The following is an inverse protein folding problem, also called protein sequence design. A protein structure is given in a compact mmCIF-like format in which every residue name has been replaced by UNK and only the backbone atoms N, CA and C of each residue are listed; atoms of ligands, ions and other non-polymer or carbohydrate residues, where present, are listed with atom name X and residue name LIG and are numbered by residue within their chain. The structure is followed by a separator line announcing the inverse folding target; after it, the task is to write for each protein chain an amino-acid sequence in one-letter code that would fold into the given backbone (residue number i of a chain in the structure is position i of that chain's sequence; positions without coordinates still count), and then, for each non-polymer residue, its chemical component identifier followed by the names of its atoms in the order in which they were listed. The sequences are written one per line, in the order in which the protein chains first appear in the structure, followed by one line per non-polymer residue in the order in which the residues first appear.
data_IF_704193929911
#
_entry.id   IF_704193929911
#
_cell.length_a   1.000
_cell.length_b   1.000
_cell.length_c   1.000
_cell.angle_alpha   90.00
_cell.angle_beta   90.00
_cell.angle_gamma   90.00
#
_symmetry.space_group_name_H-M   'P 1'
#
loop_
_entity.id
_entity.type
_entity.pdbx_description
1 polymer ?
#
# COMPACT_ATOMS: atom_id res chain seq x y z
N UNK A 1 18.28 21.23 11.93
CA UNK A 1 16.48 20.72 11.91
C UNK A 1 15.77 20.68 10.72
N UNK A 2 15.91 19.41 9.97
CA UNK A 2 15.57 19.53 8.83
C UNK A 2 14.60 18.00 8.55
N UNK A 3 14.24 17.76 9.46
CA UNK A 3 13.58 15.80 9.44
C UNK A 3 11.87 16.41 9.11
N UNK A 4 11.18 17.44 8.81
CA UNK A 4 9.98 17.76 8.79
C UNK A 4 9.00 17.97 7.69
N UNK A 5 10.03 17.63 6.55
CA UNK A 5 9.83 17.44 4.93
C UNK A 5 10.63 16.70 3.99
N UNK A 6 10.58 15.05 4.59
CA UNK A 6 10.64 13.90 3.97
C UNK A 6 9.88 13.03 3.70
N UNK A 7 9.81 12.38 2.58
CA UNK A 7 8.91 11.34 2.02
C UNK A 7 8.86 10.53 3.46
N UNK A 8 9.87 10.13 3.83
CA UNK A 8 10.47 9.34 5.27
C UNK A 8 9.58 10.12 6.31
N UNK A 9 9.22 11.33 6.64
CA UNK A 9 8.65 11.88 7.63
C UNK A 9 7.17 11.95 7.89
N UNK A 10 6.64 12.23 6.63
CA UNK A 10 5.18 12.23 5.92
C UNK A 10 4.74 10.56 6.21
N UNK A 11 5.82 9.45 5.91
CA UNK A 11 5.22 8.17 6.04
C UNK A 11 5.23 7.58 7.13
N UNK A 12 6.57 7.86 8.36
CA UNK A 12 6.41 7.63 9.66
C UNK A 12 5.28 8.36 10.47
N UNK A 13 5.04 9.45 10.09
CA UNK A 13 3.74 9.92 10.61
C UNK A 13 2.67 9.66 10.18
N UNK A 14 2.23 9.17 9.08
CA UNK A 14 1.01 8.22 8.60
C UNK A 14 0.99 7.13 9.18
N UNK A 15 2.21 6.48 9.60
CA UNK A 15 2.21 4.62 10.27
C UNK A 15 1.63 5.21 11.73
N UNK A 16 2.20 6.14 12.12
CA UNK A 16 1.21 6.34 14.22
C UNK A 16 0.30 6.77 14.18
N UNK A 17 -0.64 7.89 12.72
CA UNK A 17 -1.78 8.11 12.83
C UNK A 17 -2.47 6.57 12.43
N UNK A 18 -2.20 5.99 11.81
CA UNK A 18 -2.55 3.97 11.54
C UNK A 18 -2.75 3.75 12.80
N UNK A 19 -1.60 3.04 13.24
CA UNK A 19 -1.73 2.62 15.03
C UNK A 19 -2.60 3.23 15.37
N UNK A 20 -3.38 4.44 15.68
CA UNK A 20 -4.10 5.06 16.47
C UNK A 20 -5.46 4.76 15.51
N UNK A 21 -5.65 4.04 14.24
CA UNK A 21 -7.35 3.96 13.84
C UNK A 21 -7.14 5.32 12.87
N UNK A 22 -6.37 6.36 12.85
CA UNK A 22 -6.92 7.22 12.24
C UNK A 22 -6.24 7.36 10.70
N UNK A 23 -6.73 6.18 9.66
CA UNK A 23 -6.68 5.86 8.47
C UNK A 23 -6.77 6.74 7.72
N UNK A 24 -7.68 7.47 7.91
CA UNK A 24 -7.65 8.94 6.04
C UNK A 24 -6.76 10.17 6.99
N UNK A 25 -6.54 10.02 8.12
CA UNK A 25 -5.20 11.23 8.68
C UNK A 25 -3.95 10.36 7.92
N UNK A 26 -3.51 8.83 8.04
CA UNK A 26 -3.02 8.27 7.27
C UNK A 26 -2.20 8.77 5.82
N UNK A 27 -3.55 8.30 5.24
CA UNK A 27 -3.72 8.23 4.15
C UNK A 27 -3.24 9.72 3.47
N UNK A 28 -3.53 10.45 3.71
CA UNK A 28 -3.28 11.82 3.73
C UNK A 28 -1.75 12.26 3.81
N UNK A 29 -1.40 11.61 5.06
CA UNK A 29 -0.05 11.90 5.13
C UNK A 29 1.32 10.96 3.90
N UNK A 30 0.72 9.83 3.74
CA UNK A 30 1.13 8.76 2.79
C UNK A 30 1.28 9.59 1.16
N UNK A 31 0.08 10.33 0.72
CA UNK A 31 0.50 11.12 -0.13
C UNK A 31 0.78 11.77 -0.58
N UNK A 32 0.88 12.81 0.81
CA UNK A 32 2.20 13.91 1.04
C UNK A 32 3.62 13.17 0.50
N UNK A 33 3.88 11.85 1.64
CA UNK A 33 5.25 10.96 1.09
C UNK A 33 5.53 11.14 -0.40
N UNK A 34 4.69 10.25 -1.47
CA UNK A 34 4.51 9.53 -2.68
C UNK A 34 4.46 11.44 -3.45
N UNK A 35 4.17 12.65 -3.20
CA UNK A 35 4.14 13.62 -3.65
C UNK A 35 5.74 14.09 -3.77
N UNK A 36 6.43 13.96 -2.72
CA UNK A 36 7.48 14.26 -2.48
C UNK A 36 8.87 13.44 -3.36
N UNK A 37 8.68 11.99 -3.00
CA UNK A 37 8.96 10.84 -3.88
C UNK A 37 7.91 9.63 -4.42
N UNK A 38 7.56 9.71 -5.52
CA UNK A 38 7.28 9.15 -6.20
C UNK A 38 7.11 7.22 -6.85
N UNK A 39 9.06 7.00 -6.11
CA UNK A 39 9.08 6.18 -6.30
C UNK A 39 9.32 5.52 -5.10
N UNK A 40 8.64 5.85 -3.77
CA UNK A 40 8.93 5.49 -2.61
C UNK A 40 7.85 4.21 -2.17
N UNK A 41 8.12 2.94 -2.58
CA UNK A 41 7.27 2.21 -2.74
C UNK A 41 6.46 1.59 -1.36
N UNK A 42 7.27 1.99 -0.01
CA UNK A 42 6.95 1.91 0.99
C UNK A 42 5.22 2.35 1.65
N UNK A 43 5.31 4.04 1.05
CA UNK A 43 4.38 4.75 0.83
C UNK A 43 3.44 4.44 0.33
N UNK A 44 2.94 3.61 -0.88
CA UNK A 44 2.71 3.46 -1.31
C UNK A 44 2.08 1.83 -0.55
N UNK A 45 2.17 1.30 -0.26
CA UNK A 45 2.07 0.18 0.43
C UNK A 45 1.62 -0.11 1.42
N UNK A 46 1.83 1.04 2.52
CA UNK A 46 1.41 1.56 3.67
C UNK A 46 -0.09 2.13 3.74
N UNK A 47 -0.63 2.86 2.32
CA UNK A 47 -1.28 3.82 2.24
C UNK A 47 -2.56 2.75 1.23
N UNK A 48 -1.93 1.45 0.38
CA UNK A 48 -2.49 0.49 -0.29
C UNK A 48 -3.52 -0.03 1.36
N UNK A 49 -2.62 -0.54 2.51
CA UNK A 49 -3.18 -1.01 3.48
C UNK A 49 -4.07 -0.19 4.06
N UNK A 50 -3.62 0.70 4.59
CA UNK A 50 -4.91 1.57 5.21
C UNK A 50 -6.36 2.03 4.27
N UNK A 51 -5.97 1.95 3.07
CA UNK A 51 -7.47 2.14 2.21
C UNK A 51 -8.12 0.84 2.06
N UNK A 52 -7.41 -0.49 2.46
CA UNK A 52 -7.98 -1.71 2.28
C UNK A 52 -8.74 -1.69 3.95
N UNK A 53 -8.03 -1.07 4.91
CA UNK A 53 -9.19 -0.58 6.13
C UNK A 53 -10.34 -0.21 5.91
N UNK A 54 -10.59 0.77 5.16
CA UNK A 54 -11.87 1.74 4.80
C UNK A 54 -12.39 1.09 3.67
N UNK A 55 -12.08 0.27 3.38
CA UNK A 55 -12.84 -0.62 2.28
C UNK A 55 -12.39 0.04 0.93
N UNK A 56 -12.05 0.86 0.80
CA UNK A 56 -11.14 1.70 -0.94
C UNK A 56 -10.69 0.53 -1.25
N UNK A 57 -11.35 -0.60 -1.75
CA UNK A 57 -10.34 -1.91 -2.46
C UNK A 57 -9.61 -1.34 -3.83
N UNK A 58 -10.59 -0.05 -4.23
CA UNK A 58 -10.05 -0.09 -5.78
C UNK A 58 -8.69 0.84 -5.59
N UNK A 59 -8.93 2.14 -4.70
CA UNK A 59 -7.54 2.18 -4.27
C UNK A 59 -6.51 1.65 -3.98
N UNK A 60 -6.72 0.62 -2.90
CA UNK A 60 -5.35 -0.35 -2.56
C UNK A 60 -5.12 -1.03 -3.90
N UNK A 61 -5.83 -1.69 -4.45
CA UNK A 61 -5.33 -2.23 -5.77
C UNK A 61 -4.33 -1.34 -6.65
N UNK A 62 -4.31 -0.01 -7.10
CA UNK A 62 -3.85 0.55 -7.77
C UNK A 62 -2.51 1.32 -7.00
N UNK A 63 -2.41 1.09 -5.60
CA UNK A 63 -1.04 1.27 -4.51
C UNK A 63 -0.14 0.01 -4.66
N UNK A 64 -1.26 -0.89 -4.67
CA UNK A 64 -0.23 -2.24 -4.84
C UNK A 64 0.55 -2.63 -5.91
N UNK A 65 -0.85 -2.04 -6.82
CA UNK A 65 -0.39 -2.18 -8.63
C UNK A 65 0.86 -1.77 -8.67
N UNK A 66 1.16 -0.08 -7.72
CA UNK A 66 2.38 0.81 -7.96
C UNK A 66 3.15 0.56 -7.36
N UNK A 67 3.55 -0.43 -5.94
CA UNK A 67 4.39 -1.42 -5.40
C UNK A 67 5.00 -2.50 -6.08
N UNK A 68 4.32 -3.61 -6.88
CA UNK A 68 4.60 -4.11 -7.62
C UNK A 68 5.30 -3.64 -8.83
N UNK A 69 5.15 -2.65 -9.35
CA UNK A 69 5.95 -1.49 -10.31
C UNK A 69 7.29 -1.85 -9.79
N UNK A 70 7.70 -1.16 -8.38
CA UNK A 70 8.98 -0.33 -7.84
C UNK A 70 9.58 -1.78 -7.96
N UNK A 71 8.88 -2.74 -7.15
CA UNK A 71 9.39 -3.69 -6.42
C UNK A 71 9.12 -5.01 -6.93
N UNK A 72 9.30 -5.96 -8.04
CA UNK A 72 8.56 -6.98 -8.41
C UNK A 72 8.71 -7.78 -7.98
N UNK A 73 9.62 -8.19 -6.76
CA UNK A 73 9.60 -9.71 -6.07
C UNK A 73 9.03 -9.36 -4.27
N UNK A 74 7.61 -7.80 -3.96
CA UNK A 74 7.47 -7.85 -2.89
C UNK A 74 6.10 -8.51 -2.86
N UNK A 75 6.40 -9.86 -2.48
CA UNK A 75 5.52 -10.69 -1.99
C UNK A 75 4.21 -10.19 -1.24
N UNK A 76 4.22 -9.80 -0.39
CA UNK A 76 3.26 -9.29 0.78
C UNK A 76 2.41 -8.23 -0.45
N UNK A 77 2.55 -7.29 -1.36
CA UNK A 77 1.97 -6.20 -1.91
C UNK A 77 1.02 -7.50 -3.32
N UNK A 78 1.64 -8.46 -3.73
CA UNK A 78 0.73 -9.09 -4.34
C UNK A 78 -0.52 -9.74 -3.42
N UNK A 79 0.29 -10.42 -2.77
CA UNK A 79 -1.03 -11.02 -1.70
C UNK A 79 -2.05 -10.13 -1.21
N UNK A 80 -1.39 -9.21 -0.42
CA UNK A 80 -2.92 -7.88 -0.30
C UNK A 80 -3.33 -7.48 -0.95
N UNK A 81 -3.24 -7.16 -2.88
CA UNK A 81 -3.72 -6.96 -4.06
C UNK A 81 -4.72 -7.92 -4.31
N UNK A 82 -4.38 -9.45 -4.23
CA UNK A 82 -5.06 -10.35 -4.31
C UNK A 82 -6.58 -10.11 -3.42
N UNK A 83 -5.87 -9.94 -2.01
CA UNK A 83 -7.23 -9.99 -0.82
C UNK A 83 -7.79 -8.78 -1.80
N UNK A 84 -7.73 -7.82 -1.86
CA UNK A 84 -8.43 -6.67 -2.39
C UNK A 84 -9.44 -7.17 -3.50
N UNK A 85 -8.73 -7.77 -4.96
CA UNK A 85 -9.59 -7.99 -5.84
C UNK A 85 -10.11 -8.80 -5.33
N UNK A 86 -10.52 -10.08 -4.40
CA UNK A 86 -11.38 -10.70 -4.70
C UNK A 86 -12.19 -9.90 -3.23
N UNK A 87 -11.90 -9.06 -2.71
CA UNK A 87 -13.81 -7.38 -1.84
C UNK A 87 -14.22 -7.51 -3.13
N UNK A 88 -13.50 -6.88 -4.05
CA UNK A 88 -14.53 -6.46 -5.72
C UNK A 88 -14.96 -7.97 -6.15
N UNK A 89 -14.83 -8.75 -5.86
CA UNK A 89 -15.43 -10.14 -6.81
C UNK A 89 -14.14 -10.00 -7.92
N UNK A 90 -13.05 -9.95 -8.12
CA UNK A 90 -12.20 -10.50 -9.10
C UNK A 90 -11.78 -11.89 -8.17
N UNK A 91 -12.15 -12.76 -8.61
CA UNK A 91 -11.75 -14.25 -7.72
C UNK A 91 -10.51 -14.86 -8.79
N UNK A 92 -10.92 -14.81 -9.88
CA UNK A 92 -9.46 -14.65 -11.11
C UNK A 92 -8.36 -14.02 -10.78
N UNK A 93 -8.52 -12.70 -10.72
CA UNK A 93 -7.24 -11.94 -10.36
C UNK A 93 -6.42 -12.16 -8.67
N UNK A 94 -7.49 -12.63 -8.04
CA UNK A 94 -7.15 -12.80 -6.31
C UNK A 94 -5.82 -13.99 -6.53
N UNK A 95 -6.78 -15.11 -7.38
CA UNK A 95 -6.12 -16.21 -7.40
C UNK A 95 -4.54 -16.36 -8.51
N UNK A 96 -4.85 -15.61 -9.16
CA UNK A 96 -3.26 -15.17 -9.57
C UNK A 96 -1.96 -14.74 -8.92
N UNK A 97 -2.61 -13.76 -8.12
CA UNK A 97 -2.02 -12.62 -7.21
C UNK A 97 -1.50 -13.73 -5.99
N UNK A 98 -2.17 -14.40 -5.59
CA UNK A 98 -2.16 -15.52 -4.33
C UNK A 98 -1.08 -16.50 -4.92
N UNK A 99 -1.12 -16.94 -6.31
CA UNK A 99 -0.21 -17.90 -6.74
C UNK A 99 0.75 -16.99 -6.51
N UNK A 100 1.32 -15.93 -7.31
CA UNK A 100 2.21 -15.01 -7.78
C UNK A 100 3.39 -15.14 -6.04
N UNK A 101 2.61 -14.61 -4.96
CA UNK A 101 3.20 -14.51 -3.66
C UNK A 101 3.60 -15.72 -3.39
N UNK A 102 3.26 -17.20 -3.69
CA UNK A 102 3.43 -18.06 -3.10
C UNK A 102 4.96 -18.52 -3.83
N UNK A 103 5.27 -18.46 -5.21
CA UNK A 103 6.27 -18.32 -6.01
C UNK A 103 7.54 -17.45 -5.73
N UNK A 104 7.32 -16.61 -4.66
CA UNK A 104 7.94 -15.59 -4.00
C UNK A 104 8.35 -15.87 -2.48
N UNK A 105 8.42 -17.20 -2.10
CA UNK A 105 8.24 -17.46 -0.55
C UNK A 105 7.09 -17.03 0.72
N UNK A 106 6.00 -16.76 0.42
CA UNK A 106 4.73 -16.15 1.35
C UNK A 106 4.30 -17.62 1.63
#
# INVERSE_FOLDING_TARGET
MEKLNSAEAYNDRGMERAEHDDFEGAIADYTEAIAIDPTYAEAYYNRAYDRSEIRDYAGAIEDYTKVIELAPDAAPAYFNRGMAKAKLGDAEGANADCAHAKSLGL
#
